data_IF_760457384049
#
_entry.id   IF_760457384049
#
_cell.length_a   1.000
_cell.length_b   1.000
_cell.length_c   1.000
_cell.angle_alpha   90.00
_cell.angle_beta   90.00
_cell.angle_gamma   90.00
#
_symmetry.space_group_name_H-M   'P 1'
#
loop_
_entity.id
_entity.type
_entity.pdbx_description
1 polymer ?
#
# COMPACT_ATOMS: atom_id res chain seq x y z
N UNK A 1 17.85 -21.33 -16.21
CA UNK A 1 16.88 -22.14 -17.09
C UNK A 1 16.52 -21.09 -18.16
N UNK A 2 16.24 -21.61 -19.19
CA UNK A 2 16.22 -20.79 -20.75
C UNK A 2 14.48 -20.68 -20.96
N UNK A 3 14.47 -19.37 -20.76
CA UNK A 3 13.02 -19.19 -21.66
C UNK A 3 11.96 -19.56 -22.42
N UNK A 4 10.62 -20.83 -21.72
CA UNK A 4 9.78 -21.33 -21.89
C UNK A 4 8.72 -20.16 -22.90
N UNK A 5 8.17 -20.23 -24.11
CA UNK A 5 7.23 -19.81 -24.61
C UNK A 5 6.16 -19.54 -23.67
N UNK A 6 5.38 -18.17 -23.73
CA UNK A 6 4.27 -17.80 -22.73
C UNK A 6 3.29 -18.86 -23.08
N UNK A 7 3.19 -19.46 -24.76
CA UNK A 7 2.29 -20.17 -25.24
C UNK A 7 2.57 -22.16 -24.49
N UNK A 8 3.18 -22.08 -24.37
CA UNK A 8 3.60 -23.40 -24.23
C UNK A 8 3.63 -23.41 -22.72
N UNK A 9 3.85 -22.39 -21.29
CA UNK A 9 3.44 -22.48 -19.96
C UNK A 9 1.93 -22.82 -20.00
N UNK A 10 1.32 -21.85 -20.95
CA UNK A 10 -0.53 -21.69 -21.09
C UNK A 10 -0.91 -23.42 -21.34
N UNK A 11 -0.39 -23.88 -22.39
CA UNK A 11 -0.51 -25.20 -22.54
C UNK A 11 -0.04 -26.12 -21.40
N UNK A 12 0.15 -26.43 -21.00
CA UNK A 12 1.10 -26.87 -20.05
C UNK A 12 0.18 -26.69 -18.31
N UNK A 13 -0.24 -25.23 -18.30
CA UNK A 13 -1.00 -24.75 -16.97
C UNK A 13 -2.69 -25.48 -17.48
N UNK A 14 -3.12 -25.76 -18.88
CA UNK A 14 -4.22 -26.49 -19.33
C UNK A 14 -4.35 -27.72 -18.82
N UNK A 15 -3.16 -28.55 -19.53
CA UNK A 15 -3.15 -29.60 -19.46
C UNK A 15 -3.13 -30.07 -18.05
N UNK A 16 -2.31 -29.81 -17.17
CA UNK A 16 -1.97 -30.41 -16.03
C UNK A 16 -2.96 -29.87 -14.78
N UNK A 17 -3.65 -29.07 -15.15
CA UNK A 17 -4.71 -28.17 -14.57
C UNK A 17 -4.23 -27.37 -13.34
N UNK A 18 -2.66 -26.57 -13.46
CA UNK A 18 -2.03 -25.72 -13.59
C UNK A 18 -2.53 -24.32 -13.09
N UNK A 19 -3.64 -24.10 -13.99
CA UNK A 19 -3.96 -22.78 -14.86
C UNK A 19 -3.82 -21.63 -13.77
N UNK A 20 -3.80 -21.64 -11.93
CA UNK A 20 -2.92 -20.92 -10.96
C UNK A 20 -2.03 -20.72 -11.22
N UNK A 21 -1.03 -21.54 -11.54
CA UNK A 21 0.18 -21.45 -11.45
C UNK A 21 1.09 -20.61 -12.62
N UNK A 22 0.23 -20.95 -13.86
CA UNK A 22 0.70 -20.25 -14.63
C UNK A 22 0.09 -18.62 -14.66
N UNK A 23 -1.36 -18.62 -14.56
CA UNK A 23 -1.48 -17.15 -14.20
C UNK A 23 -0.36 -16.16 -13.15
N UNK A 24 0.35 -17.00 -12.05
CA UNK A 24 1.32 -16.94 -11.57
C UNK A 24 2.70 -16.56 -11.97
N UNK A 25 3.47 -17.27 -12.95
CA UNK A 25 4.28 -17.50 -13.74
C UNK A 25 4.31 -16.30 -14.60
N UNK A 26 3.10 -15.73 -15.45
CA UNK A 26 2.93 -15.24 -16.83
C UNK A 26 2.72 -13.64 -15.83
N UNK A 27 1.67 -13.62 -14.87
CA UNK A 27 2.00 -12.46 -14.01
C UNK A 27 3.16 -11.69 -13.50
N UNK A 28 4.03 -12.59 -13.54
CA UNK A 28 5.48 -12.32 -12.76
C UNK A 28 6.30 -11.60 -13.59
N UNK A 29 6.28 -11.66 -14.91
CA UNK A 29 6.80 -10.96 -15.98
C UNK A 29 6.36 -10.04 -17.27
N UNK A 30 6.44 -8.87 -16.85
CA UNK A 30 5.62 -7.77 -17.25
C UNK A 30 5.79 -8.12 -19.54
N UNK A 31 4.82 -8.10 -19.89
CA UNK A 31 4.45 -8.16 -21.50
C UNK A 31 5.42 -7.16 -22.51
N UNK A 32 6.03 -5.86 -21.44
CA UNK A 32 6.39 -4.65 -22.02
C UNK A 32 8.12 -4.67 -21.45
N UNK A 33 8.15 -4.90 -20.14
CA UNK A 33 9.67 -4.65 -19.60
C UNK A 33 10.39 -6.45 -19.82
N UNK A 34 9.51 -7.00 -19.63
CA UNK A 34 10.19 -8.83 -19.80
C UNK A 34 11.10 -9.33 -18.38
N UNK A 35 10.96 -8.28 -17.08
CA UNK A 35 11.64 -8.68 -15.82
C UNK A 35 10.41 -9.29 -14.86
N UNK A 36 11.02 -9.53 -14.01
CA UNK A 36 10.61 -10.30 -12.97
C UNK A 36 10.30 -8.98 -12.32
N UNK A 37 8.95 -8.80 -11.11
CA UNK A 37 9.13 -7.40 -10.29
C UNK A 37 10.17 -6.77 -9.23
N UNK A 38 10.87 -8.40 -9.11
CA UNK A 38 11.86 -8.33 -7.88
C UNK A 38 13.12 -7.78 -8.94
N UNK A 39 13.32 -7.42 -9.99
CA UNK A 39 14.44 -7.30 -11.21
C UNK A 39 14.15 -5.69 -11.32
N UNK A 40 13.17 -4.89 -11.12
CA UNK A 40 13.13 -3.32 -11.30
C UNK A 40 13.73 -3.05 -9.54
N UNK A 41 14.97 -2.51 -9.90
CA UNK A 41 15.42 -2.07 -8.40
C UNK A 41 14.18 -0.86 -8.28
N UNK A 42 13.29 -1.18 -7.14
CA UNK A 42 12.56 0.05 -7.12
C UNK A 42 13.16 0.42 -5.43
N UNK A 43 13.92 -0.20 -5.22
CA UNK A 43 14.56 0.27 -3.68
C UNK A 43 14.75 1.75 -3.77
N UNK A 44 14.10 2.07 -2.96
CA UNK A 44 14.63 3.90 -2.76
C UNK A 44 15.45 3.70 -1.82
N UNK A 45 16.58 3.64 -1.06
CA UNK A 45 17.96 3.47 0.15
C UNK A 45 17.35 4.53 1.02
N UNK A 46 16.44 5.89 0.50
CA UNK A 46 15.83 7.12 1.28
C UNK A 46 14.95 6.97 2.01
N UNK A 47 15.05 6.98 3.36
CA UNK A 47 13.93 7.09 4.35
C UNK A 47 12.62 7.97 3.97
N UNK A 48 11.86 6.82 3.13
CA UNK A 48 10.24 7.80 2.57
C UNK A 48 9.13 7.21 3.27
N UNK A 49 8.59 8.85 4.11
CA UNK A 49 7.36 8.22 4.10
C UNK A 49 6.09 8.68 3.63
N UNK A 50 4.83 8.12 3.49
CA UNK A 50 3.89 8.12 2.62
C UNK A 50 3.47 9.58 2.36
N UNK A 51 3.68 10.06 3.17
CA UNK A 51 2.87 11.85 3.32
C UNK A 51 3.97 12.39 1.78
N UNK A 52 4.93 12.44 2.43
CA UNK A 52 5.90 13.23 1.55
C UNK A 52 6.28 12.22 0.38
N UNK A 53 5.73 11.07 -0.13
CA UNK A 53 5.37 9.94 -1.03
C UNK A 53 4.39 10.60 -2.06
N UNK A 54 3.21 11.10 -1.46
CA UNK A 54 2.02 11.49 -1.75
C UNK A 54 1.99 13.14 -2.17
N UNK A 55 3.53 13.69 -1.84
CA UNK A 55 3.88 15.33 -2.02
C UNK A 55 2.98 16.56 -1.04
N UNK A 56 2.18 15.62 0.30
CA UNK A 56 1.10 16.37 1.51
C UNK A 56 2.69 17.31 1.96
N UNK A 57 3.15 18.80 1.46
CA UNK A 57 3.62 19.77 2.21
C UNK A 57 2.35 20.27 3.27
N UNK A 58 2.66 20.42 4.42
CA UNK A 58 1.90 21.07 5.69
C UNK A 58 2.82 22.09 6.45
N UNK A 59 1.97 22.81 7.07
CA UNK A 59 2.22 24.09 8.23
C UNK A 59 3.56 23.00 9.15
N UNK A 60 3.33 21.78 9.40
CA UNK A 60 3.88 20.74 10.46
C UNK A 60 5.22 20.33 9.17
N UNK A 61 6.00 20.70 8.11
CA UNK A 61 7.19 20.64 7.73
C UNK A 61 8.34 21.33 8.39
N UNK A 62 7.71 21.99 9.78
CA UNK A 62 9.20 22.30 10.68
C UNK A 62 9.22 21.45 11.33
N UNK A 63 8.78 20.45 11.69
CA UNK A 63 9.38 19.18 12.48
C UNK A 63 9.11 17.59 12.05
N UNK A 64 9.62 17.53 10.50
CA UNK A 64 9.54 16.36 9.82
C UNK A 64 10.95 15.92 10.22
N UNK A 65 11.97 16.79 10.95
CA UNK A 65 13.36 16.44 11.63
C UNK A 65 12.91 16.11 12.56
N UNK A 66 11.99 16.67 13.62
CA UNK A 66 12.20 16.08 14.96
C UNK A 66 10.89 15.12 14.96
N UNK A 67 10.21 14.45 14.12
CA UNK A 67 9.48 12.95 13.82
C UNK A 67 10.81 11.91 13.65
N UNK A 68 11.48 12.16 12.55
CA UNK A 68 12.37 11.32 12.32
C UNK A 68 13.18 10.90 13.45
N UNK A 69 13.92 11.94 14.15
CA UNK A 69 14.44 11.95 15.59
C UNK A 69 13.88 11.20 16.40
N UNK A 70 12.63 11.46 16.57
CA UNK A 70 11.98 10.45 17.54
C UNK A 70 11.42 8.72 17.64
N UNK A 71 11.20 8.52 16.07
CA UNK A 71 11.64 7.16 15.12
C UNK A 71 12.95 6.66 15.58
N UNK A 72 13.86 7.62 15.40
CA UNK A 72 14.93 6.75 15.88
C UNK A 72 15.56 6.66 17.31
N UNK A 73 14.92 7.80 17.99
CA UNK A 73 15.36 7.66 19.46
C UNK A 73 14.46 6.29 20.20
N UNK A 74 12.96 5.92 19.44
CA UNK A 74 12.48 4.92 20.24
C UNK A 74 12.86 3.61 19.00
N UNK A 75 13.53 3.41 18.38
CA UNK A 75 14.24 2.47 17.71
C UNK A 75 12.99 2.37 16.53
N UNK A 76 12.31 2.30 15.75
CA UNK A 76 11.61 2.06 14.36
C UNK A 76 12.03 3.19 13.37
N UNK A 77 11.94 2.44 12.38
CA UNK A 77 11.57 3.46 10.88
C UNK A 77 10.51 4.02 10.53
N UNK A 78 9.23 3.94 11.96
CA UNK A 78 8.00 5.29 11.92
C UNK A 78 7.41 4.48 13.04
N UNK A 79 6.99 5.38 13.41
CA UNK A 79 5.60 5.10 14.60
C UNK A 79 4.48 6.10 14.30
N UNK A 80 3.16 5.15 14.77
CA UNK A 80 2.05 6.34 14.92
C UNK A 80 2.15 7.73 15.74
N UNK A 81 1.95 8.96 14.72
CA UNK A 81 1.98 10.12 15.44
C UNK A 81 1.18 10.09 16.88
N UNK A 82 1.76 11.05 17.86
CA UNK A 82 0.82 11.85 18.88
C UNK A 82 0.13 10.53 19.75
N UNK A 83 1.23 9.47 19.68
CA UNK A 83 0.83 8.59 21.11
C UNK A 83 2.00 8.35 21.91
N UNK A 84 2.20 8.50 23.26
CA UNK A 84 2.85 8.02 24.07
C UNK A 84 3.69 6.31 23.98
N UNK A 85 5.37 6.56 24.14
CA UNK A 85 6.04 5.43 24.11
C UNK A 85 4.95 4.17 24.37
N UNK A 86 4.67 4.22 25.10
CA UNK A 86 3.75 3.01 26.03
C UNK A 86 2.70 3.07 24.99
N UNK A 87 1.94 3.33 24.58
CA UNK A 87 1.25 3.54 23.46
C UNK A 87 1.63 2.78 22.04
N UNK A 88 2.52 3.58 21.19
CA UNK A 88 3.40 2.90 20.85
C UNK A 88 3.76 1.37 20.80
N UNK A 89 4.43 1.18 21.82
CA UNK A 89 4.92 -0.27 22.16
C UNK A 89 3.33 -1.28 21.93
N UNK A 90 2.56 -0.91 22.81
CA UNK A 90 0.79 -1.46 22.87
C UNK A 90 0.46 -1.46 21.09
N UNK A 91 0.82 -0.60 20.14
CA UNK A 91 -0.07 -0.62 18.82
C UNK A 91 1.00 -1.53 17.90
N UNK A 92 1.99 -1.68 18.24
CA UNK A 92 2.58 -2.53 17.29
C UNK A 92 2.92 -4.01 18.03
N UNK A 93 2.09 -4.46 19.36
CA UNK A 93 2.01 -5.85 19.80
C UNK A 93 0.74 -6.15 19.05
N UNK A 94 0.12 -5.31 18.49
CA UNK A 94 -1.45 -5.85 17.69
C UNK A 94 -0.65 -6.12 15.82
N UNK A 95 0.57 -6.07 15.93
CA UNK A 95 0.99 -6.16 14.39
C UNK A 95 1.60 -7.60 14.82
N UNK A 96 1.59 -8.40 13.15
CA UNK A 96 2.71 -9.96 13.30
C UNK A 96 4.29 -9.09 13.43
N UNK A 97 5.16 -10.06 14.24
CA UNK A 97 5.87 -9.00 14.77
C UNK A 97 7.15 -9.28 13.50
N UNK A 98 6.74 -9.81 12.33
CA UNK A 98 7.74 -9.85 10.93
C UNK A 98 7.40 -8.46 10.32
N UNK A 99 6.65 -8.28 10.80
CA UNK A 99 6.31 -6.35 9.91
C UNK A 99 6.53 -5.30 10.95
N UNK A 100 6.48 -5.08 11.98
CA UNK A 100 7.05 -4.34 13.24
C UNK A 100 7.96 -3.59 12.38
N UNK A 101 8.28 -2.66 12.05
CA UNK A 101 8.81 -1.62 11.38
C UNK A 101 10.06 -0.91 12.50
N UNK A 102 11.25 -1.99 12.85
CA UNK A 102 12.26 -2.13 13.97
C UNK A 102 13.46 -1.43 13.44
N UNK A 103 13.82 -0.84 13.67
CA UNK A 103 15.31 -0.55 12.91
C UNK A 103 16.13 -1.83 13.25
N UNK A 104 16.49 -1.85 11.60
CA UNK A 104 17.43 -3.12 10.90
C UNK A 104 16.69 -4.66 10.92
N UNK A 105 15.68 -4.72 10.97
CA UNK A 105 14.23 -5.93 11.24
C UNK A 105 13.93 -5.88 9.97
N UNK A 106 13.27 -7.34 9.41
CA UNK A 106 12.78 -7.80 8.72
C UNK A 106 11.39 -6.91 8.22
N UNK A 107 10.97 -6.26 9.37
CA UNK A 107 9.39 -5.24 9.22
C UNK A 107 10.19 -4.03 9.04
N UNK A 108 11.15 -3.41 9.21
CA UNK A 108 11.56 -2.56 8.55
C UNK A 108 11.65 -2.53 6.33
N UNK A 109 12.25 -3.93 6.36
CA UNK A 109 12.80 -4.33 4.58
C UNK A 109 11.31 -4.21 4.42
N UNK A 110 10.03 -5.01 5.02
CA UNK A 110 8.81 -5.08 4.81
C UNK A 110 8.07 -3.89 4.97
N UNK A 111 8.08 -2.67 5.25
CA UNK A 111 7.74 -1.37 5.30
C UNK A 111 8.18 -1.02 4.27
N UNK A 112 9.52 -0.66 3.85
CA UNK A 112 10.17 -0.22 2.27
C UNK A 112 9.47 -0.95 1.34
N UNK A 113 9.05 -1.77 1.53
CA UNK A 113 8.77 -3.09 0.05
C UNK A 113 7.44 -2.56 0.04
N UNK A 114 6.33 -2.34 1.26
CA UNK A 114 5.00 -2.14 0.88
C UNK A 114 4.51 -0.47 0.47
N UNK A 115 5.05 0.33 1.19
CA UNK A 115 5.64 2.02 0.39
C UNK A 115 5.57 1.20 -0.89
N UNK A 116 6.99 1.10 -1.35
CA UNK A 116 6.60 0.47 -3.03
C UNK A 116 5.82 0.61 -3.84
N UNK A 117 4.99 -1.15 -3.25
CA UNK A 117 4.25 -1.78 -4.10
C UNK A 117 2.70 -1.21 -3.97
N UNK A 118 2.43 -0.75 -2.83
CA UNK A 118 0.81 -0.21 -2.40
C UNK A 118 0.88 1.45 -3.19
N UNK A 119 1.92 1.78 -3.42
CA UNK A 119 1.99 3.13 -4.40
C UNK A 119 2.95 3.50 -5.04
N UNK A 120 2.07 2.63 -6.50
CA UNK A 120 3.22 2.87 -7.29
C UNK A 120 3.29 3.99 -7.92
N UNK A 121 5.17 4.68 -8.25
CA UNK A 121 5.43 6.08 -9.14
C UNK A 121 4.38 6.10 -10.19
N UNK A 122 4.03 5.67 -11.03
CA UNK A 122 3.13 5.47 -11.76
C UNK A 122 1.98 6.35 -11.83
N UNK A 123 1.60 5.90 -10.27
CA UNK A 123 0.49 6.75 -9.49
C UNK A 123 0.52 8.05 -8.89
N UNK A 124 1.91 8.68 -8.74
CA UNK A 124 2.61 9.58 -8.39
C UNK A 124 2.69 10.50 -9.63
N UNK A 125 3.45 10.58 -10.90
CA UNK A 125 3.74 11.38 -11.96
C UNK A 125 3.22 10.57 -13.13
N UNK A 126 2.87 10.98 -14.16
CA UNK A 126 2.79 11.18 -15.76
C UNK A 126 4.46 10.49 -16.00
N UNK A 127 5.68 11.20 -15.46
CA UNK A 127 6.90 11.23 -15.69
C UNK A 127 7.80 9.97 -15.78
N UNK A 128 6.37 9.08 -14.83
CA UNK A 128 6.72 7.84 -14.50
C UNK A 128 6.29 6.32 -15.48
N UNK A 129 5.51 7.04 -15.85
CA UNK A 129 4.62 6.55 -17.22
C UNK A 129 5.07 6.37 -18.14
N UNK A 130 5.88 5.11 -19.27
CA UNK A 130 6.47 4.80 -20.10
C UNK A 130 6.15 4.29 -21.10
N UNK A 131 4.51 4.06 -21.12
CA UNK A 131 3.66 3.46 -22.34
C UNK A 131 2.49 4.71 -22.20
N UNK A 132 2.23 5.33 -21.34
CA UNK A 132 0.80 6.27 -21.81
C UNK A 132 1.09 7.23 -22.94
N UNK A 133 0.32 6.97 -23.34
CA UNK A 133 0.13 7.96 -24.87
C UNK A 133 0.24 9.04 -24.76
N UNK A 134 0.40 10.39 -25.17
CA UNK A 134 -0.20 11.78 -25.17
C UNK A 134 -1.74 11.86 -25.18
N UNK A 135 -2.24 10.75 -26.06
CA UNK A 135 -3.86 11.11 -26.34
C UNK A 135 -4.70 11.01 -24.81
N UNK A 136 -4.07 10.41 -23.68
CA UNK A 136 -4.80 9.83 -22.47
C UNK A 136 -4.22 10.86 -21.40
N UNK A 137 -3.20 11.32 -21.81
CA UNK A 137 -2.85 12.08 -20.80
C UNK A 137 -4.10 12.73 -20.28
N UNK A 138 -5.06 13.55 -20.64
CA UNK A 138 -6.34 14.15 -19.98
C UNK A 138 -6.63 12.81 -18.34
N UNK A 139 -7.10 11.78 -19.32
CA UNK A 139 -7.59 10.93 -18.24
C UNK A 139 -6.77 10.26 -17.26
N UNK A 140 -4.98 10.41 -17.37
CA UNK A 140 -4.66 10.07 -16.50
C UNK A 140 -4.71 10.94 -15.53
N UNK A 141 -4.77 12.83 -15.64
CA UNK A 141 -4.89 13.73 -15.20
C UNK A 141 -6.44 13.81 -13.85
N UNK A 142 -7.35 13.35 -14.83
CA UNK A 142 -8.64 13.00 -14.52
C UNK A 142 -8.58 12.16 -13.40
N UNK A 143 -8.11 10.82 -13.65
CA UNK A 143 -8.11 10.03 -12.44
C UNK A 143 -7.16 10.12 -11.39
N UNK A 144 -6.21 10.86 -11.28
CA UNK A 144 -4.98 11.10 -10.30
C UNK A 144 -6.01 12.01 -9.08
N UNK A 145 -6.48 13.27 -10.01
CA UNK A 145 -7.63 13.92 -9.37
C UNK A 145 -8.65 13.32 -8.54
N UNK A 146 -9.31 12.65 -9.23
CA UNK A 146 -10.79 11.96 -8.49
C UNK A 146 -9.92 11.32 -7.60
N UNK A 147 -8.92 9.73 -7.99
CA UNK A 147 -8.27 9.45 -7.28
C UNK A 147 -8.06 10.49 -5.39
N UNK A 148 -7.01 11.65 -5.35
CA UNK A 148 -6.78 12.38 -4.59
C UNK A 148 -7.88 12.86 -3.59
N UNK A 149 -8.88 13.41 -4.54
CA UNK A 149 -9.94 14.15 -3.94
C UNK A 149 -10.83 12.77 -3.41
N UNK A 150 -11.42 12.18 -3.83
CA UNK A 150 -12.26 11.59 -3.65
C UNK A 150 -12.41 9.85 -2.70
N UNK A 151 -10.77 9.28 -3.02
CA UNK A 151 -10.81 7.86 -2.84
C UNK A 151 -9.63 8.18 -1.94
N UNK A 152 -8.92 8.73 -1.95
CA UNK A 152 -7.45 8.88 -1.29
C UNK A 152 -7.54 9.15 -0.20
N UNK A 153 -6.76 8.76 1.20
CA UNK A 153 -6.23 9.18 2.62
C UNK A 153 -5.51 8.61 3.17
N UNK A 154 -5.31 8.86 4.38
CA UNK A 154 -4.24 8.00 5.65
C UNK A 154 -5.13 7.74 6.30
N UNK A 155 -4.92 6.84 7.09
CA UNK A 155 -5.39 5.98 8.01
C UNK A 155 -4.49 6.68 9.56
N UNK A 156 -5.20 6.99 10.78
CA UNK A 156 -4.44 7.63 12.05
C UNK A 156 -4.62 6.61 12.94
N UNK A 157 -3.29 5.97 13.96
CA UNK A 157 -3.47 5.61 15.46
C UNK A 157 -4.55 6.45 16.47
N UNK A 158 -5.70 6.29 17.22
CA UNK A 158 -6.13 6.69 18.07
C UNK A 158 -6.37 6.00 19.10
N UNK A 159 -6.69 6.49 20.35
CA UNK A 159 -6.64 6.30 21.76
C UNK A 159 -8.50 5.88 21.73
N UNK A 160 -8.81 4.32 21.81
CA UNK A 160 -10.33 4.23 21.79
C UNK A 160 -11.23 4.78 23.30
N UNK A 161 -12.03 6.21 22.93
CA UNK A 161 -12.51 6.52 24.45
C UNK A 161 -13.87 5.33 24.81
N UNK A 162 -14.50 5.06 23.84
CA UNK A 162 -15.69 4.49 23.54
C UNK A 162 -15.21 2.42 23.03
N UNK A 163 -16.32 2.35 23.95
CA UNK A 163 -16.52 0.42 23.07
C UNK A 163 -16.85 0.59 21.64
N UNK A 164 -16.26 0.45 20.63
CA UNK A 164 -16.65 0.07 19.40
C UNK A 164 -16.30 -1.69 18.67
N UNK A 165 -16.90 -1.95 17.57
CA UNK A 165 -16.25 -2.86 16.96
C UNK A 165 -15.68 -2.67 15.92
N UNK A 166 -14.92 -3.46 15.49
CA UNK A 166 -13.96 -3.36 14.42
C UNK A 166 -14.25 -3.92 13.19
N UNK A 167 -14.68 -2.98 12.16
CA UNK A 167 -15.64 -3.31 10.96
C UNK A 167 -15.06 -4.79 9.76
N UNK A 168 -14.18 -5.11 10.48
CA UNK A 168 -13.11 -6.19 9.58
C UNK A 168 -13.52 -7.65 9.96
N UNK A 169 -12.99 -7.75 11.87
CA UNK A 169 -13.28 -8.79 12.34
C UNK A 169 -14.47 -8.82 13.53
N UNK A 170 -15.14 -7.80 13.35
CA UNK A 170 -16.13 -7.54 14.16
C UNK A 170 -16.02 -7.80 16.18
N UNK A 171 -15.37 -7.98 16.19
CA UNK A 171 -14.63 -7.82 17.61
C UNK A 171 -14.40 -6.70 18.35
N UNK A 172 -14.77 -6.50 19.75
CA UNK A 172 -14.73 -4.61 20.49
C UNK A 172 -13.43 -4.15 20.62
N UNK A 173 -13.45 -3.19 20.22
CA UNK A 173 -12.21 -2.32 20.93
C UNK A 173 -12.91 -1.52 22.17
N UNK A 174 -11.80 -1.70 23.48
CA UNK A 174 -12.35 -1.31 24.47
C UNK A 174 -11.75 -0.06 24.54
N UNK A 175 -12.74 0.64 25.42
CA UNK A 175 -12.26 1.97 25.90
C UNK A 175 -10.34 1.83 26.48
N UNK A 176 -9.34 2.67 26.43
CA UNK A 176 -7.77 2.39 26.33
C UNK A 176 -7.08 2.00 25.08
N UNK A 177 -7.56 0.70 24.34
CA UNK A 177 -7.18 0.23 23.01
C UNK A 177 -6.84 1.04 22.14
N UNK A 178 -5.49 1.07 21.31
CA UNK A 178 -5.41 1.43 20.08
C UNK A 178 -6.21 1.24 19.03
N UNK A 179 -6.78 1.69 18.11
CA UNK A 179 -7.55 1.88 17.30
C UNK A 179 -6.86 2.72 15.92
N UNK A 180 -7.47 2.20 14.82
CA UNK A 180 -7.02 2.69 13.27
C UNK A 180 -8.18 3.76 12.88
N UNK A 181 -7.96 4.84 12.96
CA UNK A 181 -9.65 5.54 12.44
C UNK A 181 -9.29 6.06 10.61
N UNK A 182 -10.04 5.84 10.05
CA UNK A 182 -10.24 6.41 8.29
C UNK A 182 -11.04 7.41 8.05
N UNK A 183 -10.96 8.03 8.07
CA UNK A 183 -11.44 9.42 7.95
C UNK A 183 -12.54 9.53 6.69
N UNK A 184 -12.17 8.95 5.80
CA UNK A 184 -13.00 8.57 4.54
C UNK A 184 -14.00 8.13 5.02
N UNK A 185 -14.10 7.24 6.11
CA UNK A 185 -15.66 6.30 7.21
C UNK A 185 -16.15 7.56 7.89
N UNK A 186 -15.48 8.68 8.41
CA UNK A 186 -15.93 9.55 9.16
C UNK A 186 -15.24 9.02 10.74
N UNK A 187 -15.84 9.07 12.01
CA UNK A 187 -14.69 8.97 13.04
C UNK A 187 -15.66 8.19 14.29
N UNK A 188 -17.04 7.31 13.32
CA UNK A 188 -17.24 6.77 14.39
C UNK A 188 -16.66 4.76 14.19
N UNK A 189 -15.95 4.82 13.22
CA UNK A 189 -15.24 3.50 12.91
C UNK A 189 -14.36 3.22 13.23
N UNK A 190 -13.71 2.54 14.37
CA UNK A 190 -12.23 2.25 14.35
C UNK A 190 -11.60 0.58 14.50
N UNK A 191 -11.06 0.38 13.34
CA UNK A 191 -10.45 -0.59 13.27
C UNK A 191 -9.13 -1.46 14.33
N UNK A 192 -8.81 -2.31 14.41
CA UNK A 192 -7.57 -2.87 15.00
C UNK A 192 -6.30 -2.79 14.12
N UNK A 193 -5.30 -2.47 14.70
CA UNK A 193 -4.06 -2.36 14.00
C UNK A 193 -4.16 -3.44 12.53
N UNK A 194 -4.02 -4.79 13.39
CA UNK A 194 -4.12 -5.63 12.16
C UNK A 194 -4.92 -6.02 11.65
N UNK A 195 -5.82 -5.50 11.67
CA UNK A 195 -7.35 -5.58 10.83
C UNK A 195 -7.57 -4.73 9.61
N UNK A 196 -6.58 -3.50 9.83
CA UNK A 196 -6.86 -1.97 8.57
C UNK A 196 -6.35 -3.08 7.69
N UNK A 197 -6.44 -3.57 6.60
CA UNK A 197 -5.99 -4.75 5.72
C UNK A 197 -6.96 -3.89 4.04
N UNK A 198 -5.83 -4.38 3.42
CA UNK A 198 -6.21 -4.09 2.09
C UNK A 198 -7.22 -5.01 1.36
N UNK A 199 -8.83 -5.17 0.83
CA UNK A 199 -9.34 -6.17 0.65
C UNK A 199 -9.22 -7.36 0.00
N UNK A 200 -8.09 -6.51 -1.07
CA UNK A 200 -7.63 -7.66 -2.17
C UNK A 200 -6.36 -8.43 -1.97
N UNK A 201 -5.05 -7.73 -1.45
CA UNK A 201 -3.71 -8.27 -0.90
C UNK A 201 -4.10 -8.82 0.11
N UNK A 202 -4.91 -8.47 1.31
CA UNK A 202 -4.62 -8.03 2.85
C UNK A 202 -3.86 -8.04 2.93
N UNK A 203 -2.88 -6.81 2.43
CA UNK A 203 -1.90 -6.35 3.45
C UNK A 203 -1.78 -4.97 4.01
N UNK A 204 -1.20 -4.48 5.26
CA UNK A 204 -1.37 -4.25 6.08
C UNK A 204 -1.65 -2.56 5.47
N UNK A 205 -2.28 -1.43 6.02
CA UNK A 205 -2.87 -0.26 5.16
C UNK A 205 -1.92 0.72 6.62
N UNK A 206 -1.81 0.42 7.88
CA UNK A 206 -1.56 1.21 8.86
C UNK A 206 -0.35 1.66 8.15
N UNK A 207 0.24 2.97 8.45
CA UNK A 207 1.50 3.97 7.69
C UNK A 207 1.76 3.86 6.32
N UNK A 208 0.16 3.63 5.91
CA UNK A 208 0.23 4.01 3.92
C UNK A 208 -0.91 4.41 4.31
N UNK A 209 -1.31 4.47 2.70
CA UNK A 209 -2.37 5.13 2.03
C UNK A 209 -3.60 4.33 1.70
N UNK A 210 -4.27 4.72 1.75
CA UNK A 210 -5.74 3.63 1.47
C UNK A 210 -6.57 4.43 0.59
N UNK A 211 -7.43 3.74 -0.40
CA UNK A 211 -8.56 4.30 -0.72
C UNK A 211 -9.81 4.18 -0.53
N UNK A 212 -10.88 4.50 -0.54
CA UNK A 212 -12.51 3.88 -0.78
C UNK A 212 -12.44 3.68 -1.77
N UNK A 213 -13.14 2.24 -2.13
CA UNK A 213 -14.36 2.57 -2.91
C UNK A 213 -15.07 1.36 -3.01
N UNK A 214 -16.79 1.51 -3.26
CA UNK A 214 -17.70 0.56 -3.03
C UNK A 214 -18.06 0.00 -1.31
N UNK A 215 -17.24 0.96 -0.70
CA UNK A 215 -17.41 0.74 1.13
C UNK A 215 -16.01 -0.01 1.80
N UNK A 216 -15.39 -0.53 0.39
CA UNK A 216 -14.48 -1.62 0.88
C UNK A 216 -12.99 -0.27 0.70
N UNK A 217 -11.57 -1.20 1.62
CA UNK A 217 -10.79 -0.68 1.42
C UNK A 217 -9.81 -1.05 0.90
N UNK A 218 -9.07 -0.30 0.16
CA UNK A 218 -7.89 -0.79 -1.16
C UNK A 218 -6.44 0.01 -0.69
N UNK A 219 -5.61 -0.67 -1.25
CA UNK A 219 -4.10 -0.10 -1.07
C UNK A 219 -4.45 0.66 -2.41
N UNK A 220 -3.65 1.48 -2.84
CA UNK A 220 -3.57 2.76 -3.69
C UNK A 220 -3.43 1.28 -5.41
N UNK A 221 -2.48 0.74 -5.67
CA UNK A 221 -2.36 0.17 -5.99
C UNK A 221 -3.55 -0.41 -6.63
N UNK A 222 -4.10 -1.62 -5.79
CA UNK A 222 -6.03 -2.39 -6.52
C UNK A 222 -6.52 -1.58 -6.36
N UNK A 223 -6.57 -0.44 -5.90
CA UNK A 223 -8.02 0.47 -6.45
C UNK A 223 -7.58 1.14 -7.90
N UNK A 224 -6.34 1.01 -8.21
CA UNK A 224 -6.46 1.43 -9.50
C UNK A 224 -6.42 0.64 -10.34
N UNK A 225 -5.99 -0.62 -10.03
CA UNK A 225 -6.67 -1.67 -10.81
C UNK A 225 -8.07 -2.38 -10.66
N UNK A 226 -9.39 -1.65 -10.26
CA UNK A 226 -9.86 -1.29 -10.06
C UNK A 226 -10.78 -0.80 -11.57
N UNK A 227 -9.89 0.50 -11.79
CA UNK A 227 -10.62 1.17 -13.11
C UNK A 227 -9.88 0.85 -14.33
N UNK A 228 -8.32 0.34 -14.21
CA UNK A 228 -7.56 0.20 -15.42
C UNK A 228 -6.34 -1.04 -15.01
N UNK A 229 -6.72 -2.14 -15.84
CA UNK A 229 -5.76 -3.28 -15.27
C UNK A 229 -4.24 -2.94 -16.12
N UNK A 230 -3.52 -3.14 -15.02
CA UNK A 230 -2.01 -2.95 -14.95
C UNK A 230 -1.02 -3.76 -14.98
N UNK A 231 -0.14 -4.05 -15.36
CA UNK A 231 0.83 -5.01 -15.18
C UNK A 231 1.27 -5.47 -13.89
N UNK A 232 1.58 -6.66 -12.97
CA UNK A 232 2.09 -6.99 -11.85
C UNK A 232 3.81 -6.58 -11.51
N UNK A 233 3.94 -6.53 -12.81
CA UNK A 233 5.61 -6.32 -12.61
C UNK A 233 6.01 -5.01 -12.81
N UNK A 234 6.10 -3.97 -13.64
CA UNK A 234 6.46 -2.67 -13.68
C UNK A 234 5.01 -1.82 -13.58
N UNK A 235 4.01 -2.20 -13.07
CA UNK A 235 2.83 -1.46 -12.67
C UNK A 235 2.06 -0.38 -13.75
N UNK A 236 2.98 -0.62 -14.79
CA UNK A 236 2.24 0.20 -16.08
C UNK A 236 0.88 -0.18 -16.59
N UNK A 237 -0.41 0.34 -17.17
CA UNK A 237 -1.33 0.10 -17.38
C UNK A 237 -1.03 -0.96 -18.79
N UNK A 238 -1.95 -1.57 -19.16
CA UNK A 238 -1.76 -1.97 -20.33
C UNK A 238 -2.70 -2.16 -21.32
N UNK A 239 -2.31 -1.32 -22.48
CA UNK A 239 -3.10 -0.84 -23.65
C UNK A 239 -3.81 -2.20 -24.69
N UNK A 240 -4.39 -2.80 -23.79
CA UNK A 240 -5.22 -3.98 -24.29
C UNK A 240 -6.87 -3.46 -24.16
N UNK A 241 -7.30 -2.03 -24.77
CA UNK A 241 -8.27 -2.10 -25.56
C UNK A 241 -8.86 -3.54 -26.47
N UNK A 242 -9.92 -4.43 -25.58
CA UNK A 242 -10.43 -5.27 -26.60
C UNK A 242 -11.78 -5.26 -27.14
#
# INVERSE_FOLDING_TARGET
>A
MRYSCVRLLELYGKVFNQTELCQLIVGKTCNSCKCPRDGHDVYHEEWVNVRDRLGYKTQADIDTKSTRERCINQGFAWIPPNLTQLKVEQYFKCLPADKVPRLGSSGEKYRAKQIQIQLPKQDLALAYCKHVESAHHSSYDDFINARNELALDIAYAKICTNKVNCPECNEALNPDDIGVLAPKFGDKFLWHPGCFVCTTCKQLLVDLAYCVHDELVYCERHYAEQLKPRCSACDEVSDFDY
#
